data_IF_142535666163
#
_entry.id   IF_142535666163
#
_cell.length_a   1.000
_cell.length_b   1.000
_cell.length_c   1.000
_cell.angle_alpha   90.00
_cell.angle_beta   90.00
_cell.angle_gamma   90.00
#
_symmetry.space_group_name_H-M   'P 1'
#
loop_
_entity.id
_entity.type
_entity.pdbx_description
1 polymer ?
#
# COMPACT_ATOMS: atom_id res chain seq x y z
N UNK A 1 -5.90 10.57 3.18
CA UNK A 1 -4.92 9.95 3.20
C UNK A 1 -3.59 10.09 3.89
N UNK A 2 -3.09 9.07 5.38
CA UNK A 2 -2.25 9.56 5.71
C UNK A 2 -1.55 8.64 6.40
N UNK A 3 0.05 8.04 6.17
CA UNK A 3 0.70 9.26 5.43
C UNK A 3 0.46 8.90 3.96
N UNK A 4 1.21 10.10 3.02
CA UNK A 4 1.11 10.04 1.78
C UNK A 4 2.41 9.13 1.05
N UNK A 5 3.34 8.76 2.08
CA UNK A 5 4.85 8.20 1.67
C UNK A 5 5.19 7.40 2.83
N UNK A 6 5.86 6.23 2.46
CA UNK A 6 6.30 5.79 3.64
C UNK A 6 7.84 4.99 3.23
N UNK A 7 8.17 4.13 4.01
CA UNK A 7 9.73 3.59 3.72
C UNK A 7 9.49 1.90 4.04
N UNK A 8 10.17 1.04 3.33
CA UNK A 8 9.49 -0.36 3.59
C UNK A 8 11.58 -0.59 3.83
N UNK A 9 11.49 -1.31 4.80
CA UNK A 9 13.10 -1.82 5.05
C UNK A 9 12.72 -3.60 4.58
N UNK A 10 13.44 -4.19 3.78
CA UNK A 10 13.77 -5.88 4.02
C UNK A 10 14.80 -6.57 5.01
N UNK A 11 15.40 -5.87 5.61
CA UNK A 11 15.86 -6.16 6.76
C UNK A 11 15.08 -6.33 8.20
N UNK A 12 14.00 -5.60 8.15
CA UNK A 12 13.10 -5.32 9.17
C UNK A 12 11.82 -5.36 8.63
N UNK A 13 11.44 -5.98 7.95
CA UNK A 13 9.85 -6.03 7.31
C UNK A 13 8.78 -5.87 8.46
N UNK A 14 7.82 -5.18 8.36
CA UNK A 14 6.89 -4.65 8.57
C UNK A 14 5.44 -4.15 7.70
N UNK A 15 4.43 -4.47 8.40
CA UNK A 15 3.06 -3.93 7.30
C UNK A 15 3.31 -2.88 7.56
N UNK A 16 2.50 -2.19 6.33
CA UNK A 16 2.18 -0.93 5.75
C UNK A 16 1.09 -1.01 6.11
N UNK A 17 0.69 0.31 7.32
CA UNK A 17 -0.40 0.40 7.91
C UNK A 17 -0.61 1.93 7.25
N UNK A 18 -1.69 2.30 6.73
CA UNK A 18 -2.10 3.85 6.44
C UNK A 18 -3.65 4.39 6.71
N UNK A 19 -3.85 5.48 7.01
CA UNK A 19 -5.50 5.71 6.96
C UNK A 19 -6.01 6.30 5.70
N UNK A 20 -7.15 5.78 5.32
CA UNK A 20 -7.77 5.90 4.32
C UNK A 20 -9.40 6.58 4.16
N UNK A 21 -9.15 7.97 3.77
CA UNK A 21 -10.61 8.64 4.50
C UNK A 21 -11.44 8.89 3.18
N UNK A 22 -11.52 8.02 2.36
CA UNK A 22 -12.29 8.05 0.91
C UNK A 22 -13.56 7.03 0.58
N UNK A 23 -13.76 6.82 1.67
CA UNK A 23 -14.65 5.21 1.53
C UNK A 23 -13.83 4.01 1.58
N UNK A 24 -14.23 3.11 1.30
CA UNK A 24 -14.00 1.47 1.49
C UNK A 24 -13.08 1.73 0.30
N UNK A 25 -11.90 0.86 0.40
CA UNK A 25 -10.72 0.48 -0.29
C UNK A 25 -11.30 -0.46 -1.30
N UNK A 26 -11.52 -0.57 -2.80
CA UNK A 26 -11.87 -1.73 -3.47
C UNK A 26 -10.59 -2.53 -4.42
N UNK A 27 -9.70 -1.36 -4.38
CA UNK A 27 -8.16 -2.01 -5.55
C UNK A 27 -7.27 -1.66 -5.06
N UNK A 28 -6.40 -1.82 -5.58
CA UNK A 28 -4.64 -1.38 -5.02
C UNK A 28 -4.21 -1.95 -6.43
N UNK A 29 -3.41 -1.16 -6.77
CA UNK A 29 -2.26 -1.23 -7.99
C UNK A 29 -1.07 -1.00 -7.66
N UNK A 30 -0.16 -1.49 -7.79
CA UNK A 30 1.29 -1.61 -7.69
C UNK A 30 2.15 -0.98 -9.29
N UNK A 31 2.36 0.66 -9.68
CA UNK A 31 2.20 0.90 -10.46
C UNK A 31 1.03 0.32 -11.79
N UNK A 32 1.29 -0.17 -12.72
CA UNK A 32 0.17 -0.39 -13.44
C UNK A 32 -0.53 -2.11 -13.13
N UNK A 33 0.14 -2.67 -12.31
CA UNK A 33 -0.26 -3.83 -11.51
C UNK A 33 -1.16 -4.51 -10.80
N UNK A 34 -2.16 -4.65 -11.03
CA UNK A 34 -3.35 -5.01 -9.84
C UNK A 34 -2.53 -5.75 -8.53
N UNK A 35 -2.68 -5.47 -7.37
CA UNK A 35 -2.31 -6.07 -6.21
C UNK A 35 -3.50 -7.07 -5.85
N UNK A 36 -3.41 -8.22 -5.85
CA UNK A 36 -4.24 -9.47 -5.15
C UNK A 36 -4.77 -8.93 -4.05
N UNK A 37 -5.84 -9.13 -3.44
CA UNK A 37 -6.76 -8.80 -2.25
C UNK A 37 -6.19 -9.70 -1.38
N UNK A 38 -5.40 -10.86 -1.81
CA UNK A 38 -4.60 -11.82 0.11
C UNK A 38 -3.43 -11.02 0.05
N UNK A 39 -2.91 -9.92 -0.35
CA UNK A 39 -1.90 -8.97 0.07
C UNK A 39 -2.07 -7.76 0.85
N UNK A 40 -3.22 -7.22 0.91
CA UNK A 40 -3.25 -5.94 1.50
C UNK A 40 -5.25 -6.36 2.64
N UNK A 41 -5.52 -5.55 3.24
CA UNK A 41 -7.02 -5.60 4.10
C UNK A 41 -7.38 -4.11 4.20
N UNK A 42 -8.58 -3.98 4.56
CA UNK A 42 -9.17 -2.75 4.71
C UNK A 42 -10.09 -2.98 5.75
N UNK A 43 -9.65 -2.10 7.21
CA UNK A 43 -10.51 -2.07 8.50
C UNK A 43 -11.03 -0.42 8.79
N UNK A 44 -12.02 -0.40 9.03
CA UNK A 44 -12.21 0.64 9.76
C UNK A 44 -11.37 1.84 9.18
N UNK A 45 -11.28 2.40 7.81
CA UNK A 45 -10.66 3.53 7.36
C UNK A 45 -8.96 3.35 7.40
N UNK A 46 -8.19 1.74 7.94
CA UNK A 46 -7.17 1.51 7.55
C UNK A 46 -6.53 0.44 6.77
N UNK A 47 -6.21 1.02 5.46
CA UNK A 47 -5.38 0.04 4.66
C UNK A 47 -3.84 -0.52 5.50
N UNK A 48 -4.01 -1.89 5.76
CA UNK A 48 -2.86 -2.72 5.98
C UNK A 48 -2.23 -3.34 4.53
N UNK A 49 -0.81 -3.29 4.12
CA UNK A 49 -0.16 -3.78 3.05
C UNK A 49 0.74 -4.47 3.54
N UNK A 50 0.56 -5.85 3.73
CA UNK A 50 1.49 -6.61 4.02
C UNK A 50 2.54 -7.16 3.98
N UNK A 51 3.89 -6.96 4.65
CA UNK A 51 5.22 -7.09 4.30
C UNK A 51 5.64 -8.05 3.74
N UNK A 52 4.78 -9.64 3.51
CA UNK A 52 5.09 -10.64 2.63
C UNK A 52 4.82 -10.29 1.29
N UNK A 53 3.91 -9.05 1.11
CA UNK A 53 4.02 -8.48 -0.06
C UNK A 53 5.38 -7.57 -1.07
N UNK A 54 5.36 -6.48 0.07
CA UNK A 54 6.12 -5.62 -0.12
C UNK A 54 7.90 -6.05 -0.32
N UNK A 55 7.75 -7.03 0.73
CA UNK A 55 9.26 -7.72 0.49
C UNK A 55 9.68 -8.92 -0.79
N UNK A 56 8.42 -9.23 -1.76
CA UNK A 56 8.76 -9.12 -2.73
C UNK A 56 9.31 -8.36 -4.40
N UNK A 57 8.96 -6.87 -3.56
CA UNK A 57 8.97 -5.65 -4.44
C UNK A 57 10.98 -5.47 -4.52
N UNK A 58 11.25 -5.12 -5.50
CA UNK A 58 12.41 -4.56 -5.88
C UNK A 58 12.95 -3.51 -5.29
N UNK A 59 14.03 -2.63 -4.70
CA UNK A 59 14.52 -1.44 -4.26
C UNK A 59 13.85 -0.58 -4.95
N UNK A 60 13.81 0.71 -4.66
CA UNK A 60 13.37 1.76 -5.06
C UNK A 60 12.06 2.24 -4.84
N UNK A 61 11.27 3.12 -5.14
CA UNK A 61 10.00 3.49 -5.12
C UNK A 61 8.98 2.95 -5.49
N UNK A 62 7.76 2.24 -4.83
CA UNK A 62 6.64 2.02 -5.80
C UNK A 62 5.36 2.78 -5.35
N UNK A 63 4.83 2.87 -6.46
CA UNK A 63 3.56 3.99 -6.63
C UNK A 63 2.37 3.00 -6.12
N UNK A 64 1.89 3.54 -5.14
CA UNK A 64 0.73 1.99 -5.01
C UNK A 64 -0.71 3.58 -5.56
N UNK A 65 -1.37 2.86 -6.28
CA UNK A 65 -2.96 3.35 -6.44
C UNK A 65 -3.69 2.36 -5.64
N UNK A 66 -4.61 3.44 -4.82
CA UNK A 66 -5.40 3.09 -3.98
C UNK A 66 -7.28 3.92 -4.72
N UNK A 67 -7.55 2.84 -5.26
CA UNK A 67 -9.16 3.08 -5.41
C UNK A 67 -10.19 2.86 -4.48
N UNK A 68 -10.92 3.68 -4.04
CA UNK A 68 -11.97 3.93 -3.22
C UNK A 68 -13.47 4.38 -3.77
N UNK A 69 -14.11 3.99 -2.80
CA UNK A 69 -15.63 4.79 -3.95
C UNK A 69 -15.68 5.70 -3.68
N UNK A 70 -14.78 6.66 -3.61
CA UNK A 70 -14.78 8.00 -3.87
C UNK A 70 -13.58 8.57 -4.69
N UNK A 71 -13.44 7.91 -5.28
CA UNK A 71 -12.12 8.16 -6.54
C UNK A 71 -10.86 7.37 -6.13
N UNK A 72 -9.62 7.46 -6.34
CA UNK A 72 -8.41 7.17 -6.46
C UNK A 72 -7.83 8.38 -5.29
N UNK A 73 -6.41 8.19 -4.80
CA UNK A 73 -5.64 8.51 -4.03
C UNK A 73 -3.68 7.72 -4.30
N UNK A 74 -2.72 7.85 -4.19
CA UNK A 74 -1.64 7.11 -4.38
C UNK A 74 -0.81 7.48 -2.77
N UNK A 75 -0.08 6.49 -2.85
CA UNK A 75 0.85 6.38 -1.54
C UNK A 75 2.20 5.96 -2.07
N UNK A 76 3.66 6.51 -2.06
CA UNK A 76 4.57 6.11 -2.44
C UNK A 76 5.42 5.19 -1.25
N UNK A 77 5.79 4.00 -1.48
CA UNK A 77 6.68 3.40 -0.27
C UNK A 77 7.79 3.19 -1.42
N UNK A 78 8.74 3.56 -0.65
CA UNK A 78 10.19 3.31 -0.73
C UNK A 78 10.85 2.00 -0.36
N UNK A 79 11.11 1.13 -1.26
CA UNK A 79 11.93 0.10 -0.64
C UNK A 79 12.92 -0.02 -0.69
N UNK A 80 13.66 -0.68 0.57
CA UNK A 80 15.05 -0.38 0.66
C UNK A 80 15.60 -1.63 1.49
N UNK A 81 17.04 -2.33 1.51
CA UNK A 81 17.51 -3.30 1.88
C UNK A 81 17.32 -3.09 3.67
#
# INVERSE_FOLDING_TARGET
MTPTTTTFSKAKPANVVVTVSGGVVTELKNNVAVVNPDNWNYVDGQLTIYKSYIATQTDGEKTITIKTASGTTTLTITVGP
#
